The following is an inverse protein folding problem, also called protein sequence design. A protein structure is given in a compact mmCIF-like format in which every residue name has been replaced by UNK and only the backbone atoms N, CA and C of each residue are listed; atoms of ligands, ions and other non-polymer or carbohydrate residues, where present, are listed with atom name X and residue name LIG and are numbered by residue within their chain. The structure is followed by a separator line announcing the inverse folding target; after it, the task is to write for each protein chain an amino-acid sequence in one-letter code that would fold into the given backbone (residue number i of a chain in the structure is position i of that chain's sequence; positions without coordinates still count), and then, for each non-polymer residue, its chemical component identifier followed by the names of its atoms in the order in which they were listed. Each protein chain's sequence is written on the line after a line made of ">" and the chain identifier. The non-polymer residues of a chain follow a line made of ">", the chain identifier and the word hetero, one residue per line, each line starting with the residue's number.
data_IF_874509176523
#
_entry.id   IF_874509176523
#
_cell.length_a   1.000
_cell.length_b   1.000
_cell.length_c   1.000
_cell.angle_alpha   90.00
_cell.angle_beta   90.00
_cell.angle_gamma   90.00
#
_symmetry.space_group_name_H-M   'P 1'
#
loop_
_entity.id
_entity.type
_entity.pdbx_description
1 polymer ?
#
# COMPACT_ATOMS: atom_id res chain seq x y z
N UNK A 1 3.85 -3.68 -8.51
CA UNK A 1 2.44 -3.04 -8.03
C UNK A 1 2.14 -1.64 -8.41
N UNK A 2 1.49 -0.42 -8.38
CA UNK A 2 1.09 0.58 -8.67
C UNK A 2 -0.42 0.76 -8.14
N UNK A 3 -0.39 1.74 -6.91
CA UNK A 3 -1.33 2.20 -5.71
C UNK A 3 -1.06 3.81 -6.72
N UNK A 4 -2.46 4.26 -6.97
CA UNK A 4 -2.50 5.87 -6.95
C UNK A 4 -3.49 6.38 -6.10
N UNK A 5 -3.32 7.47 -4.88
CA UNK A 5 -4.32 7.98 -4.30
C UNK A 5 -4.84 9.29 -4.82
N UNK A 6 -6.40 9.02 -4.70
CA UNK A 6 -7.40 10.50 -5.12
C UNK A 6 -6.99 11.75 -4.93
N UNK A 7 -6.42 11.77 -3.13
CA UNK A 7 -6.28 12.96 -2.30
C UNK A 7 -4.94 13.25 -2.13
N UNK A 8 -4.46 14.27 -1.23
CA UNK A 8 -3.06 14.09 -0.75
C UNK A 8 -3.46 14.21 0.97
N UNK A 9 -3.25 13.01 1.30
CA UNK A 9 -3.30 12.39 2.74
C UNK A 9 -1.81 12.30 3.71
N UNK A 10 -1.84 13.43 4.78
CA UNK A 10 -1.11 13.00 5.48
C UNK A 10 -0.78 11.96 6.90
N UNK A 11 0.43 11.47 7.38
CA UNK A 11 0.13 10.28 8.18
C UNK A 11 -0.95 8.95 7.78
N UNK A 12 -0.64 8.41 6.74
CA UNK A 12 -1.06 6.79 6.56
C UNK A 12 -0.34 5.80 6.59
N UNK A 13 -0.97 4.54 6.95
CA UNK A 13 -0.29 3.35 6.54
C UNK A 13 -1.29 3.30 5.18
N UNK A 14 -0.02 2.46 4.31
CA UNK A 14 -0.56 1.50 2.84
C UNK A 14 -0.74 0.06 3.34
N UNK A 15 -1.46 -0.45 3.55
CA UNK A 15 -1.44 -1.88 3.52
C UNK A 15 -1.55 -2.94 2.91
N UNK A 16 -1.03 -4.06 2.71
CA UNK A 16 -1.41 -5.54 1.62
C UNK A 16 -2.27 -6.45 2.93
N UNK A 17 -3.73 -6.08 2.84
CA UNK A 17 -4.50 -7.23 3.66
C UNK A 17 -4.08 -8.66 3.54
N UNK A 18 -3.87 -8.67 2.51
CA UNK A 18 -3.88 -10.28 1.72
C UNK A 18 -2.45 -10.74 2.33
N UNK A 19 -1.44 -10.47 2.65
CA UNK A 19 -0.35 -10.53 2.83
C UNK A 19 0.40 -10.33 4.12
N UNK A 20 -0.71 -9.64 5.73
CA UNK A 20 -0.64 -8.87 6.41
C UNK A 20 0.48 -8.01 6.94
N UNK A 21 0.54 -7.28 5.68
CA UNK A 21 2.16 -6.25 5.26
C UNK A 21 1.44 -4.54 5.47
N UNK A 22 2.44 -4.06 6.75
CA UNK A 22 1.82 -2.63 6.37
C UNK A 22 3.35 -1.63 6.70
N UNK A 23 2.97 -0.44 5.42
CA UNK A 23 3.91 0.52 5.72
C UNK A 23 3.77 2.02 6.25
N UNK A 24 3.97 2.29 7.42
CA UNK A 24 3.47 3.82 7.69
C UNK A 24 4.22 4.70 6.75
N UNK A 25 3.97 5.84 6.44
CA UNK A 25 3.79 6.73 5.65
C UNK A 25 3.78 8.27 6.06
N UNK A 26 4.77 9.40 5.86
CA UNK A 26 4.59 10.58 6.28
C UNK A 26 3.53 11.31 5.49
N UNK A 27 3.45 11.39 4.87
CA UNK A 27 2.53 11.74 3.47
C UNK A 27 2.18 11.37 2.15
N UNK A 28 1.02 11.05 1.36
CA UNK A 28 0.86 10.88 -0.03
C UNK A 28 0.18 11.73 -0.44
N UNK A 29 1.01 12.22 -1.59
CA UNK A 29 0.47 13.30 -2.64
C UNK A 29 -0.59 12.88 -3.54
N UNK A 30 -1.32 12.96 -4.45
CA UNK A 30 -1.63 13.33 -5.89
C UNK A 30 -1.08 13.81 -6.85
N UNK A 31 -0.13 13.56 -7.67
CA UNK A 31 -0.25 12.09 -8.82
C UNK A 31 1.30 11.42 -8.33
N UNK A 32 1.23 11.66 -7.02
CA UNK A 32 2.62 10.96 -6.13
C UNK A 32 2.61 9.08 -6.75
N UNK A 33 3.48 8.56 -7.90
CA UNK A 33 3.52 7.22 -7.79
C UNK A 33 3.72 6.54 -6.72
N UNK A 34 3.19 5.64 -5.65
CA UNK A 34 3.53 4.80 -4.37
C UNK A 34 4.09 3.60 -5.30
N UNK A 35 5.60 3.50 -4.98
CA UNK A 35 6.44 2.45 -5.25
C UNK A 35 6.60 1.47 -4.03
N UNK A 36 6.07 0.54 -4.21
CA UNK A 36 5.98 -0.67 -3.04
C UNK A 36 7.18 -1.96 -3.29
N UNK A 37 8.30 -1.99 -2.40
CA UNK A 37 8.70 -3.15 -2.91
C UNK A 37 8.32 -4.19 -2.16
N UNK A 38 7.70 -5.16 -2.67
CA UNK A 38 6.86 -6.51 -2.06
C UNK A 38 7.87 -7.47 -2.42
N UNK A 39 8.28 -8.09 -1.06
CA UNK A 39 9.39 -9.59 -1.26
C UNK A 39 8.42 -10.66 -1.80
N UNK A 40 9.28 -11.49 -2.43
CA UNK A 40 8.86 -12.95 -3.12
C UNK A 40 7.78 -13.75 -1.98
N UNK A 41 8.22 -13.51 -0.69
CA UNK A 41 7.49 -14.32 0.49
C UNK A 41 5.78 -14.02 0.13
N UNK A 42 5.94 -12.32 0.41
CA UNK A 42 4.84 -11.13 0.47
C UNK A 42 3.62 -11.56 -0.83
N UNK A 43 3.94 -11.68 -1.77
CA UNK A 43 3.41 -12.10 -3.33
C UNK A 43 3.27 -13.69 -2.82
N UNK A 44 3.56 -14.30 -2.72
CA UNK A 44 3.22 -15.55 -2.71
C UNK A 44 2.13 -15.95 -1.46
N UNK A 45 2.22 -15.26 -0.45
CA UNK A 45 1.04 -15.30 0.45
C UNK A 45 -0.14 -14.75 0.24
N UNK A 46 -0.69 -13.85 -1.02
CA UNK A 46 -1.43 -13.30 -1.83
C UNK A 46 -1.95 -14.48 -2.68
N UNK A 47 -2.13 -15.32 -2.32
CA UNK A 47 -2.93 -17.01 -3.22
C UNK A 47 -3.83 -16.42 -4.07
N UNK A 48 -4.49 -15.39 -4.42
CA UNK A 48 -5.71 -15.10 -5.24
C UNK A 48 -5.18 -14.13 -6.55
N UNK A 49 -3.73 -14.22 -6.92
CA UNK A 49 -3.68 -13.45 -8.10
C UNK A 49 -4.08 -11.73 -8.17
N UNK A 50 -4.69 -11.39 -6.74
CA UNK A 50 -4.95 -9.83 -6.98
C UNK A 50 -4.48 -9.62 -5.96
N UNK A 51 -3.90 -8.12 -5.65
CA UNK A 51 -3.48 -7.41 -4.71
C UNK A 51 -3.74 -6.58 -4.22
N UNK A 52 -4.50 -6.14 -3.16
CA UNK A 52 -5.26 -5.05 -2.99
C UNK A 52 -4.11 -4.12 -1.98
N UNK A 53 -4.01 -2.97 -2.30
CA UNK A 53 -3.26 -1.95 -1.49
C UNK A 53 -4.53 -0.51 -1.17
N UNK A 54 -4.51 -1.04 0.08
CA UNK A 54 -5.49 0.15 0.78
C UNK A 54 -4.36 1.33 1.40
N UNK A 55 -4.60 2.22 1.29
CA UNK A 55 -4.39 3.57 1.92
C UNK A 55 -5.27 4.00 3.15
N UNK A 56 -4.88 3.98 4.40
CA UNK A 56 -5.75 4.63 5.16
C UNK A 56 -4.81 5.74 6.48
N UNK A 57 -5.61 6.48 6.61
CA UNK A 57 -5.37 7.48 7.82
C UNK A 57 -4.36 6.57 9.03
N UNK A 58 -3.49 7.31 9.28
CA UNK A 58 -2.77 6.58 10.57
C UNK A 58 -2.82 7.62 11.97
N UNK A 59 -3.79 7.26 12.61
CA UNK A 59 -4.19 7.23 14.01
C UNK A 59 -3.55 7.55 14.69
#
# INVERSE_FOLDING_TARGET
>A
IYARVRQPERRVVIQVPEAGWRLPQMGVRPPEMLRLELTRELLAKAAGGAITLEVKPLE
#
